data_IF_701761669264
#
_entry.id   IF_701761669264
#
_cell.length_a   1.000
_cell.length_b   1.000
_cell.length_c   1.000
_cell.angle_alpha   90.00
_cell.angle_beta   90.00
_cell.angle_gamma   90.00
#
_symmetry.space_group_name_H-M   'P 1'
#
loop_
_entity.id
_entity.type
_entity.pdbx_description
1 polymer ?
#
# COMPACT_ATOMS: atom_id res chain seq x y z
N UNK A 1 12.37 -1.43 16.09
CA UNK A 1 12.68 -2.39 14.75
C UNK A 1 11.44 -2.39 14.00
N UNK A 2 11.89 -2.98 13.16
CA UNK A 2 11.04 -3.16 12.01
C UNK A 2 9.93 -3.69 12.03
N UNK A 3 8.63 -3.79 11.63
CA UNK A 3 8.04 -4.46 11.49
C UNK A 3 7.14 -4.32 9.94
N UNK A 4 6.77 -5.66 8.99
CA UNK A 4 5.94 -5.62 8.03
C UNK A 4 4.60 -5.83 7.91
N UNK A 5 4.02 -5.33 7.37
CA UNK A 5 2.40 -5.19 7.20
C UNK A 5 2.07 -5.71 5.87
N UNK A 6 1.68 -6.78 5.24
CA UNK A 6 1.45 -7.56 4.59
C UNK A 6 -0.02 -7.79 4.33
N UNK A 7 -0.80 -7.65 3.61
CA UNK A 7 -2.48 -8.35 3.03
C UNK A 7 -2.38 -9.46 3.45
N UNK A 8 -1.50 -10.64 2.87
CA UNK A 8 -2.56 -11.61 2.68
C UNK A 8 -1.24 -12.89 2.81
N UNK A 9 -1.31 -13.99 3.07
CA UNK A 9 0.01 -15.32 3.31
C UNK A 9 0.45 -15.69 1.71
N UNK A 10 -0.05 -15.18 0.30
CA UNK A 10 0.60 -15.38 -0.20
C UNK A 10 1.49 -14.24 -0.83
N UNK A 11 1.47 -13.31 -0.15
CA UNK A 11 2.58 -11.73 -0.71
C UNK A 11 3.48 -11.98 0.04
N UNK A 12 3.63 -13.10 1.46
CA UNK A 12 4.07 -12.96 2.46
C UNK A 12 5.18 -14.21 2.54
N UNK A 13 4.88 -15.34 1.64
CA UNK A 13 5.30 -16.47 1.25
C UNK A 13 7.20 -16.44 1.26
N UNK A 14 8.51 -16.65 1.93
CA UNK A 14 9.58 -16.64 1.77
C UNK A 14 10.12 -15.50 2.53
N UNK A 15 9.42 -14.53 2.73
CA UNK A 15 9.67 -13.10 3.36
C UNK A 15 10.26 -13.61 4.96
N UNK A 16 11.46 -13.35 5.41
CA UNK A 16 12.28 -13.68 6.65
C UNK A 16 13.05 -12.38 7.18
N UNK A 17 13.25 -12.41 8.87
CA UNK A 17 14.02 -11.52 9.28
C UNK A 17 13.20 -10.46 9.92
N UNK A 18 11.76 -10.58 9.52
CA UNK A 18 11.16 -9.50 10.49
C UNK A 18 9.78 -9.81 10.90
N UNK A 19 9.47 -8.94 12.22
CA UNK A 19 7.98 -9.49 12.24
C UNK A 19 7.11 -9.09 11.43
N UNK A 20 6.04 -9.73 10.66
CA UNK A 20 5.34 -10.11 9.81
C UNK A 20 3.51 -9.99 10.12
N UNK A 21 2.72 -8.98 10.30
CA UNK A 21 1.37 -8.71 10.68
C UNK A 21 0.76 -8.82 9.55
N UNK A 22 0.07 -9.62 9.05
CA UNK A 22 -1.20 -9.95 8.30
C UNK A 22 -2.34 -9.51 8.68
N UNK A 23 -2.57 -8.00 7.15
CA UNK A 23 -3.82 -6.94 7.94
C UNK A 23 -4.88 -8.39 7.39
N UNK A 24 -5.26 -8.46 6.30
CA UNK A 24 -6.18 -8.93 5.43
C UNK A 24 -6.14 -7.74 4.63
N UNK A 25 -7.24 -7.84 3.22
CA UNK A 25 -7.25 -7.01 2.22
C UNK A 25 -8.43 -5.41 2.97
N UNK A 26 -7.96 -4.73 2.26
CA UNK A 26 -9.05 -3.60 2.62
C UNK A 26 -8.04 -2.54 3.93
N UNK A 27 -8.60 -1.21 3.78
CA UNK A 27 -8.34 0.36 5.04
C UNK A 27 -8.27 -0.04 6.18
N UNK A 28 -9.98 -0.83 6.59
CA UNK A 28 -9.90 -1.33 7.93
C UNK A 28 -8.71 -2.17 8.71
N UNK A 29 -8.76 -3.11 7.86
CA UNK A 29 -7.93 -4.86 8.21
C UNK A 29 -6.17 -3.71 8.27
N UNK A 30 -5.82 -3.10 7.16
CA UNK A 30 -4.36 -2.37 7.52
C UNK A 30 -4.29 -1.23 8.39
N UNK A 31 -5.28 -0.95 8.82
CA UNK A 31 -5.20 0.23 10.08
C UNK A 31 -5.51 -0.68 11.14
N UNK A 32 -6.02 -1.50 11.31
CA UNK A 32 -6.20 -2.81 12.69
C UNK A 32 -4.53 -3.40 12.82
N UNK A 33 -4.06 -3.86 11.88
CA UNK A 33 -2.58 -4.21 12.16
C UNK A 33 -1.49 -3.33 12.38
N UNK A 34 -1.68 -2.41 11.63
CA UNK A 34 -0.74 -1.29 11.97
C UNK A 34 -0.25 -0.81 13.35
N UNK A 35 -1.67 -0.45 14.17
CA UNK A 35 -1.87 -0.23 15.05
C UNK A 35 -1.23 -1.31 16.26
N UNK A 36 -1.59 -2.79 15.63
CA UNK A 36 -1.11 -3.35 16.36
C UNK A 36 0.46 -3.61 16.75
N UNK A 37 1.13 -3.51 15.14
CA UNK A 37 2.36 -3.56 15.19
C UNK A 37 3.22 -2.35 16.14
N UNK A 38 2.12 -1.17 16.06
CA UNK A 38 3.08 0.37 16.55
C UNK A 38 2.99 -0.10 18.16
N UNK A 39 1.66 -0.61 18.91
CA UNK A 39 1.41 -1.05 20.15
C UNK A 39 2.05 -2.36 20.67
N UNK A 40 2.44 -3.62 19.86
CA UNK A 40 3.71 -3.97 20.22
C UNK A 40 5.07 -3.09 20.23
N UNK A 41 5.16 -2.36 20.10
CA UNK A 41 6.46 -1.02 19.68
C UNK A 41 7.12 -0.87 18.75
N UNK A 42 6.62 -1.43 17.74
CA UNK A 42 7.68 -0.90 16.81
C UNK A 42 7.55 0.13 16.19
N UNK A 43 8.44 0.86 15.75
CA UNK A 43 8.49 2.56 15.33
C UNK A 43 8.89 2.70 14.12
N UNK A 44 9.02 1.62 13.01
CA UNK A 44 8.98 1.84 11.93
C UNK A 44 8.29 0.85 11.36
N UNK A 45 7.04 1.36 10.12
CA UNK A 45 6.86 -0.08 9.49
C UNK A 45 6.91 -0.13 7.79
N UNK A 46 7.03 -0.67 7.51
CA UNK A 46 7.12 -0.95 6.12
C UNK A 46 5.99 -1.85 5.55
N UNK A 47 5.49 -1.47 4.44
CA UNK A 47 4.60 -1.97 3.70
C UNK A 47 4.98 -3.20 2.61
N UNK A 48 4.35 -4.36 2.57
CA UNK A 48 4.48 -5.00 0.96
C UNK A 48 3.70 -5.81 0.61
N UNK A 49 3.27 -5.77 -1.04
CA UNK A 49 2.18 -6.46 -1.30
C UNK A 49 2.43 -6.40 -3.06
N UNK A 50 1.51 -6.80 -3.82
CA UNK A 50 0.84 -6.99 -4.63
C UNK A 50 0.29 -5.15 -5.33
N UNK A 51 0.34 -4.65 -6.34
CA UNK A 51 -0.36 -3.35 -6.90
C UNK A 51 -0.89 -3.85 -8.47
N UNK A 52 -1.96 -3.07 -9.03
CA UNK A 52 -2.08 -3.12 -9.93
C UNK A 52 -1.78 -1.63 -10.95
N UNK A 53 -1.33 -1.68 -12.00
CA UNK A 53 -0.37 -0.59 -12.63
C UNK A 53 -1.58 0.45 -13.38
N UNK A 54 -1.64 1.71 -13.46
CA UNK A 54 -2.30 2.65 -13.90
C UNK A 54 -1.52 3.36 -15.04
N UNK A 55 -0.28 2.98 -15.14
CA UNK A 55 0.59 4.11 -15.36
C UNK A 55 1.97 3.58 -16.24
N UNK A 56 1.05 2.41 -16.62
CA UNK A 56 2.75 1.08 -17.53
C UNK A 56 3.82 0.83 -16.47
N UNK A 57 3.83 1.09 -15.05
CA UNK A 57 4.75 0.91 -14.29
C UNK A 57 4.69 -0.52 -14.22
N UNK A 58 6.05 -1.34 -13.81
CA UNK A 58 6.36 -2.56 -13.82
C UNK A 58 7.26 -3.19 -12.56
N UNK A 59 7.25 -4.05 -12.16
CA UNK A 59 8.44 -4.59 -11.39
C UNK A 59 8.07 -4.43 -10.06
N UNK A 60 9.25 -4.41 -8.75
CA UNK A 60 8.82 -4.00 -7.75
C UNK A 60 9.53 -2.65 -7.16
N UNK A 61 8.64 -1.78 -7.22
CA UNK A 61 8.82 -0.55 -6.94
C UNK A 61 8.51 0.06 -5.23
N UNK A 62 9.64 1.10 -5.67
CA UNK A 62 8.48 2.23 -3.87
C UNK A 62 8.22 3.30 -4.26
N UNK A 63 6.87 2.96 -3.54
CA UNK A 63 5.98 4.06 -3.33
C UNK A 63 5.84 5.20 -2.17
N UNK A 64 5.57 6.31 -2.69
CA UNK A 64 6.37 7.66 -1.91
C UNK A 64 5.29 8.46 -1.72
N UNK A 65 3.81 8.43 -2.16
CA UNK A 65 2.82 8.77 -2.38
C UNK A 65 1.39 8.29 -2.34
N UNK A 66 0.93 8.79 -1.43
CA UNK A 66 -0.59 7.70 -0.83
C UNK A 66 -1.92 8.69 -0.78
N UNK A 67 -2.88 8.57 -1.75
CA UNK A 67 -4.36 9.11 -1.57
C UNK A 67 -5.34 7.61 -1.26
N UNK A 68 -6.53 8.25 -0.94
CA UNK A 68 -7.44 7.61 -0.93
C UNK A 68 -8.44 7.86 -1.95
N UNK A 69 -8.11 6.46 -2.88
CA UNK A 69 -8.85 6.91 -4.09
C UNK A 69 -10.70 6.71 -4.35
N UNK A 70 -10.81 6.26 -3.17
CA UNK A 70 -12.81 6.35 -3.08
C UNK A 70 -13.18 6.81 -1.68
N UNK A 71 -12.39 8.20 -0.92
CA UNK A 71 -12.76 9.15 -0.38
C UNK A 71 -13.42 10.33 -1.32
N UNK A 72 -14.97 9.77 -1.49
CA UNK A 72 -15.36 11.20 -2.27
C UNK A 72 -16.54 11.57 -1.25
N UNK A 73 -16.03 12.71 -0.59
CA UNK A 73 -16.98 13.94 -0.05
C UNK A 73 -17.20 15.53 -0.32
N UNK A 74 -17.44 15.29 -1.92
CA UNK A 74 -17.42 16.12 -2.57
C UNK A 74 -18.61 17.02 -2.43
N UNK A 75 -19.85 16.44 -1.86
CA UNK A 75 -21.11 16.61 -1.66
C UNK A 75 -20.73 18.22 -0.10
N UNK A 76 -19.72 17.52 0.34
CA UNK A 76 -18.96 18.87 1.79
C UNK A 76 -18.55 19.71 0.73
N UNK A 77 -18.18 19.92 -0.37
CA UNK A 77 -16.76 20.81 -1.09
C UNK A 77 -15.64 20.53 -0.98
N UNK A 78 -15.19 19.51 -0.79
CA UNK A 78 -14.09 18.76 -0.56
C UNK A 78 -13.74 18.08 -2.07
N UNK A 79 -12.48 18.06 -2.28
CA UNK A 79 -11.84 17.97 -3.51
C UNK A 79 -12.23 16.11 -3.67
N UNK A 80 -11.74 15.26 -4.37
CA UNK A 80 -11.77 13.60 -4.41
C UNK A 80 -10.44 13.22 -4.01
N UNK A 81 -10.84 12.32 -2.74
CA UNK A 81 -9.38 11.73 -1.98
C UNK A 81 -9.50 12.63 -0.94
N UNK A 82 -9.80 13.68 -0.48
CA UNK A 82 -10.07 14.69 0.46
C UNK A 82 -10.79 14.27 1.94
N UNK A 83 -9.89 13.98 2.66
CA UNK A 83 -10.85 13.61 3.97
C UNK A 83 -11.47 15.02 4.99
N UNK A 84 -12.70 15.31 4.73
CA UNK A 84 -13.50 16.54 5.10
C UNK A 84 -12.77 16.84 6.46
N UNK A 85 -12.52 17.98 6.91
CA UNK A 85 -11.60 18.80 8.02
C UNK A 85 -10.25 18.41 8.34
N UNK A 86 -9.67 17.60 6.83
CA UNK A 86 -8.22 17.43 7.21
C UNK A 86 -7.54 18.16 5.74
N UNK A 87 -6.30 18.57 5.76
CA UNK A 87 -6.23 19.48 4.82
C UNK A 87 -4.85 18.44 4.07
N UNK A 88 -4.98 18.55 2.70
CA UNK A 88 -4.27 17.86 1.49
C UNK A 88 -5.15 16.23 1.25
N UNK A 89 -4.78 16.17 0.05
CA UNK A 89 -4.94 14.80 -0.55
C UNK A 89 -4.21 13.85 -0.81
N UNK A 90 -2.70 13.72 -0.89
CA UNK A 90 -1.63 13.19 -0.69
C UNK A 90 -1.06 13.10 0.36
N UNK A 91 -0.53 11.88 1.10
CA UNK A 91 0.14 11.51 2.18
C UNK A 91 1.41 11.24 1.90
N UNK A 92 2.82 12.02 2.09
CA UNK A 92 4.38 11.81 1.56
C UNK A 92 4.61 12.54 0.40
N UNK A 93 5.00 12.22 -0.83
CA UNK A 93 6.04 12.96 -1.66
C UNK A 93 5.37 12.81 -3.00
N UNK A 94 5.78 13.22 -3.60
CA UNK A 94 5.35 13.44 -5.26
C UNK A 94 6.28 12.59 -5.91
N UNK A 95 6.46 11.07 -5.63
CA UNK A 95 7.24 9.86 -6.42
C UNK A 95 6.22 9.22 -7.02
N UNK A 96 6.01 7.95 -6.72
CA UNK A 96 5.29 6.98 -7.57
C UNK A 96 3.99 7.19 -6.38
N UNK A 97 2.94 7.25 -6.82
CA UNK A 97 1.63 7.72 -6.05
C UNK A 97 0.88 6.34 -6.04
N UNK A 98 0.74 5.74 -4.82
CA UNK A 98 -0.21 4.48 -4.89
C UNK A 98 -1.81 5.03 -4.63
N UNK A 99 -3.20 4.75 -4.98
CA UNK A 99 -4.39 4.75 -4.97
C UNK A 99 -5.23 3.48 -3.90
N UNK A 100 -5.57 3.83 -2.34
CA UNK A 100 -5.92 2.72 -2.15
C UNK A 100 -6.95 3.26 -2.08
N UNK A 101 -8.40 2.06 -1.94
CA UNK A 101 -9.41 1.81 -1.45
C UNK A 101 -9.88 -0.23 -1.77
N UNK A 102 -11.08 0.41 -0.79
CA UNK A 102 -11.42 -1.09 -0.77
C UNK A 102 -12.53 -2.05 -1.65
N UNK A 103 -12.20 -1.36 -2.69
CA UNK A 103 -12.71 -2.10 -4.24
C UNK A 103 -11.73 -2.28 -5.00
N UNK A 104 -12.04 -3.55 -5.23
CA UNK A 104 -10.42 -4.03 -6.32
C UNK A 104 -10.65 -3.50 -7.79
N UNK A 105 -9.46 -3.07 -8.28
CA UNK A 105 -9.56 -1.51 -9.33
C UNK A 105 -9.19 -2.69 -10.64
N UNK A 106 -10.41 -2.85 -11.29
CA UNK A 106 -10.89 -3.38 -13.07
C UNK A 106 -10.84 -2.28 -13.89
N UNK A 107 -10.20 -1.09 -13.19
CA UNK A 107 -9.90 -0.07 -13.94
C UNK A 107 -9.36 1.35 -13.40
N UNK A 108 -8.93 2.42 -14.30
CA UNK A 108 -8.29 3.51 -13.74
C UNK A 108 -9.17 4.31 -13.24
N UNK A 109 -8.88 4.26 -11.71
CA UNK A 109 -9.58 5.55 -10.66
C UNK A 109 -9.45 6.97 -11.56
N UNK A 110 -10.55 7.91 -11.30
CA UNK A 110 -10.89 8.90 -11.04
C UNK A 110 -9.91 10.16 -10.67
N UNK A 111 -9.47 9.45 -9.89
CA UNK A 111 -8.03 10.50 -8.66
C UNK A 111 -6.37 9.80 -9.28
N UNK A 112 -6.00 11.41 -9.72
CA UNK A 112 -4.86 11.27 -9.95
C UNK A 112 -3.95 10.04 -9.53
N UNK A 113 -3.71 8.79 -9.54
CA UNK A 113 -2.67 7.70 -9.26
C UNK A 113 -1.37 7.10 -10.10
N UNK A 114 -0.48 6.09 -10.02
CA UNK A 114 0.24 5.49 -10.83
C UNK A 114 0.45 3.92 -10.59
N UNK A 115 -0.26 3.40 -9.36
CA UNK A 115 -0.80 2.26 -9.16
C UNK A 115 -1.74 2.67 -8.10
N UNK A 116 -2.79 1.27 -8.20
CA UNK A 116 -3.29 0.68 -7.18
C UNK A 116 -3.28 -0.34 -6.15
N UNK A 117 -3.85 -0.03 -5.19
CA UNK A 117 -3.93 -1.22 -3.95
C UNK A 117 -5.48 -1.38 -2.95
N UNK A 118 -4.87 -1.77 -2.13
CA UNK A 118 -6.30 -1.77 -1.46
C UNK A 118 -5.99 -1.70 0.54
N UNK A 119 -4.86 -0.88 0.46
CA UNK A 119 -4.01 -0.87 2.36
C UNK A 119 -2.79 0.06 2.24
N UNK A 120 -2.43 0.68 1.14
CA UNK A 120 -1.62 1.39 1.48
C UNK A 120 -1.34 2.50 2.31
N UNK A 121 -2.58 3.19 1.90
CA UNK A 121 -3.08 4.73 2.38
C UNK A 121 -3.65 4.48 3.83
N UNK A 122 -4.05 3.38 4.07
CA UNK A 122 -4.45 3.45 5.59
C UNK A 122 -3.29 3.36 6.22
N UNK A 123 -2.22 2.50 6.03
CA UNK A 123 -1.21 2.24 6.55
C UNK A 123 -0.06 3.32 6.56
N UNK A 124 -0.30 4.30 5.63
CA UNK A 124 0.61 5.04 5.40
C UNK A 124 0.19 6.79 6.52
N UNK A 125 -1.52 6.47 6.60
CA UNK A 125 -2.34 7.82 7.26
C UNK A 125 -1.76 7.49 8.71
N UNK A 126 -2.77 5.60 9.43
CA UNK A 126 -2.02 5.38 10.25
C UNK A 126 -0.26 5.66 11.35
N UNK A 127 0.91 5.51 10.36
CA UNK A 127 1.89 6.00 10.71
C UNK A 127 2.28 7.75 10.69
N UNK A 128 1.70 8.13 9.89
CA UNK A 128 1.61 9.65 10.03
C UNK A 128 0.99 10.60 11.28
N UNK A 129 -0.05 9.40 11.74
CA UNK A 129 -1.15 10.20 12.81
C UNK A 129 -0.38 9.76 14.26
N UNK A 130 0.47 8.68 13.92
CA UNK A 130 1.00 7.89 14.82
C UNK A 130 2.39 9.21 15.27
N UNK A 131 3.38 8.96 14.10
CA UNK A 131 4.54 9.69 14.37
C UNK A 131 5.41 8.74 13.84
N UNK A 132 5.01 7.64 13.58
CA UNK A 132 5.68 6.51 13.06
C UNK A 132 5.94 6.03 11.50
N UNK A 133 7.98 6.29 11.49
CA UNK A 133 8.34 5.78 10.14
C UNK A 133 7.82 4.64 9.33
N UNK A 134 7.52 5.33 8.24
CA UNK A 134 6.56 4.27 7.02
C UNK A 134 7.76 4.57 5.55
N UNK A 135 7.51 3.41 5.39
CA UNK A 135 8.30 3.02 3.71
C UNK A 135 7.09 1.69 3.14
N UNK A 136 6.88 2.37 1.49
CA UNK A 136 6.33 0.66 0.99
C UNK A 136 7.01 0.47 0.02
N UNK A 137 6.77 -0.82 -0.58
CA UNK A 137 7.00 -1.33 -1.63
C UNK A 137 5.95 -2.07 -2.04
N UNK A 138 5.61 -2.06 -3.46
CA UNK A 138 4.77 -2.68 -4.38
C UNK A 138 5.13 -3.49 -5.58
N UNK A 139 5.14 -4.54 -5.75
CA UNK A 139 4.92 -5.99 -6.54
C UNK A 139 3.93 -5.36 -7.84
N UNK A 140 4.11 -5.23 -8.74
CA UNK A 140 3.08 -4.64 -10.13
C UNK A 140 2.43 -6.10 -10.27
N UNK A 141 1.51 -6.76 -10.14
CA UNK A 141 0.93 -8.02 -10.82
C UNK A 141 -0.11 -7.86 -11.92
N UNK A 142 -0.42 -6.57 -12.09
CA UNK A 142 -1.72 -6.63 -13.08
C UNK A 142 -1.64 -4.66 -13.38
N UNK A 143 -2.86 -4.80 -14.76
CA UNK A 143 -2.92 -3.60 -15.60
C UNK A 143 -3.69 -2.23 -15.01
N UNK A 144 -4.09 -3.10 -13.35
CA UNK A 144 -5.66 -3.02 -13.40
C UNK A 144 -6.90 -2.56 -14.45
N UNK A 145 -7.25 -3.50 -15.20
CA UNK A 145 -7.74 -3.80 -16.21
C UNK A 145 -9.67 -5.01 -15.89
N UNK A 146 -9.88 -5.01 -16.67
CA UNK A 146 -11.00 -6.59 -17.21
C UNK A 146 -10.39 -8.07 -16.81
N UNK A 147 -8.92 -7.50 -16.62
CA UNK A 147 -8.13 -9.11 -16.50
C UNK A 147 -7.56 -9.46 -15.25
N UNK A 148 -7.34 -8.29 -14.17
CA UNK A 148 -6.44 -7.98 -13.33
C UNK A 148 -6.58 -9.11 -12.11
N UNK A 149 -7.73 -9.53 -12.07
CA UNK A 149 -8.22 -10.73 -11.34
C UNK A 149 -7.27 -11.89 -11.88
N UNK A 150 -7.34 -12.44 -13.16
CA UNK A 150 -6.54 -13.68 -13.37
C UNK A 150 -5.54 -13.42 -13.34
N UNK A 151 -4.71 -11.98 -13.96
CA UNK A 151 -3.52 -11.31 -14.04
C UNK A 151 -2.74 -11.40 -12.35
N UNK A 152 -3.71 -11.06 -11.34
CA UNK A 152 -3.13 -11.21 -10.01
C UNK A 152 -2.97 -12.25 -9.03
N UNK A 153 -4.24 -13.09 -9.40
CA UNK A 153 -3.83 -14.71 -8.91
C UNK A 153 -2.30 -15.36 -9.95
N UNK A 154 -1.91 -15.19 -10.73
CA UNK A 154 -0.95 -15.95 -11.35
C UNK A 154 0.54 -15.09 -10.76
N UNK A 155 0.48 -13.67 -10.50
CA UNK A 155 1.37 -12.91 -10.30
C UNK A 155 1.94 -12.52 -8.89
N UNK A 156 0.63 -12.89 -8.17
CA UNK A 156 0.73 -12.18 -6.71
C UNK A 156 1.91 -12.36 -5.85
N UNK A 157 2.85 -14.13 -6.38
CA UNK A 157 3.86 -14.05 -5.16
C UNK A 157 4.92 -13.68 -5.93
N UNK A 158 5.40 -12.92 -7.26
CA UNK A 158 6.57 -13.02 -7.79
C UNK A 158 7.20 -11.86 -7.33
N UNK A 159 6.81 -11.37 -6.61
CA UNK A 159 7.30 -9.89 -6.22
C UNK A 159 8.60 -10.20 -4.52
N UNK A 160 7.91 -11.62 -4.25
CA UNK A 160 8.49 -11.93 -2.90
C UNK A 160 9.78 -11.86 -2.74
N UNK A 161 10.34 -12.52 -3.52
CA UNK A 161 11.70 -12.84 -3.42
C UNK A 161 12.22 -11.76 -4.46
N UNK A 162 12.10 -10.95 -4.83
CA UNK A 162 12.75 -9.16 -4.82
C UNK A 162 12.59 -8.63 -3.57
N UNK A 163 11.63 -8.64 -3.21
CA UNK A 163 11.58 -7.73 -1.97
C UNK A 163 12.60 -8.27 -1.24
N UNK A 164 12.33 -9.59 -0.73
CA UNK A 164 13.26 -9.85 0.10
C UNK A 164 14.78 -10.14 -0.46
N UNK A 165 15.50 -10.22 -1.77
CA UNK A 165 16.77 -9.59 -1.63
C UNK A 165 17.04 -8.17 -1.44
N UNK A 166 16.02 -7.32 -1.43
CA UNK A 166 16.23 -6.04 -1.19
C UNK A 166 16.18 -5.64 0.40
N UNK A 167 15.63 -6.35 1.59
CA UNK A 167 15.66 -6.19 2.20
C UNK A 167 17.47 -6.35 3.23
N UNK A 168 17.75 -8.03 2.69
CA UNK A 168 18.85 -7.91 2.67
C UNK A 168 19.83 -7.25 2.27
N UNK A 169 19.40 -6.73 1.38
CA UNK A 169 20.65 -6.03 1.07
C UNK A 169 20.63 -4.19 1.97
N UNK A 170 20.65 -4.34 2.44
CA UNK A 170 20.19 -3.06 3.18
C UNK A 170 19.27 -1.77 3.23
N UNK A 171 18.30 -1.97 1.62
CA UNK A 171 17.63 -0.89 1.29
C UNK A 171 16.72 -0.46 2.02
N UNK A 172 16.81 -0.37 3.44
CA UNK A 172 15.97 0.00 4.04
C UNK A 172 16.36 1.05 4.90
N UNK A 173 17.59 1.85 5.17
CA UNK A 173 18.60 2.49 5.64
C UNK A 173 19.08 3.81 4.91
#
# INVERSE_FOLDING_TARGET
MAALIIALPEEAEGIKGYPIYLSGCGKVNATIATMRAINDGHRFIINFGSAGSVSDITGLVEVTGYVDRDMDARALSCELGQTPFEDGIIIGEHGIVCGSGDKFATSKPEIACDIVDMEAYAIAKTCHKEGVKFRSWKYISDAADENSANDWEENVHKGNSLFQKMLYRGGLW
#
